data_IF_110996361831
#
_entry.id   IF_110996361831
#
_cell.length_a   1.000
_cell.length_b   1.000
_cell.length_c   1.000
_cell.angle_alpha   90.00
_cell.angle_beta   90.00
_cell.angle_gamma   90.00
#
_symmetry.space_group_name_H-M   'P 1'
#
loop_
_entity.id
_entity.type
_entity.pdbx_description
1 polymer ?
#
# COMPACT_ATOMS: atom_id res chain seq x y z
N UNK A 1 -0.80 21.33 9.95
CA UNK A 1 -0.70 20.21 10.53
C UNK A 1 -1.84 19.59 10.92
N UNK A 2 -2.06 18.09 10.82
CA UNK A 2 -3.27 17.35 11.28
C UNK A 2 -2.71 16.88 12.45
N UNK A 3 -3.32 17.04 13.79
CA UNK A 3 -3.52 16.49 15.00
C UNK A 3 -2.78 15.45 15.05
N UNK A 4 -2.01 14.71 15.90
CA UNK A 4 -1.89 13.26 16.18
C UNK A 4 -3.19 12.38 16.31
N UNK A 5 -3.91 12.65 17.28
CA UNK A 5 -4.98 12.20 17.76
C UNK A 5 -6.02 11.85 16.30
N UNK A 6 -5.55 12.58 15.52
CA UNK A 6 -6.50 11.95 14.12
C UNK A 6 -5.78 10.97 13.19
N UNK A 7 -4.69 10.69 13.52
CA UNK A 7 -3.57 9.80 12.46
C UNK A 7 -4.81 8.85 12.44
N UNK A 8 -4.34 7.82 11.21
CA UNK A 8 -4.89 6.17 11.20
C UNK A 8 -4.28 5.64 11.94
N UNK A 9 -5.05 4.71 12.62
CA UNK A 9 -4.47 3.28 13.55
C UNK A 9 -4.10 2.47 12.58
N UNK A 10 -3.15 1.45 12.78
CA UNK A 10 -2.90 0.36 12.05
C UNK A 10 -2.07 -0.35 12.85
N UNK A 11 -2.01 -1.55 12.46
CA UNK A 11 -0.81 -2.85 13.17
C UNK A 11 0.29 -2.31 12.67
N UNK A 12 1.50 -2.74 13.22
CA UNK A 12 2.79 -2.97 12.41
C UNK A 12 2.82 -4.42 12.07
N UNK A 13 3.30 -4.81 11.09
CA UNK A 13 3.40 -5.95 10.35
C UNK A 13 4.69 -6.29 9.61
N UNK A 14 5.46 -5.37 9.71
CA UNK A 14 7.43 -5.70 9.14
C UNK A 14 8.28 -4.51 9.63
N UNK A 15 8.96 -4.35 9.63
CA UNK A 15 9.90 -3.03 9.97
C UNK A 15 10.83 -2.91 8.91
N UNK A 16 11.69 -2.16 8.31
CA UNK A 16 12.21 -1.80 7.49
C UNK A 16 13.42 -1.22 7.97
N UNK A 17 14.44 -2.25 7.70
CA UNK A 17 15.83 -1.58 8.58
C UNK A 17 16.63 -0.77 7.13
N UNK A 18 17.55 0.00 7.51
CA UNK A 18 18.34 0.47 6.68
C UNK A 18 19.66 -0.35 6.49
N UNK A 19 20.62 -0.33 6.13
CA UNK A 19 22.00 -0.88 5.72
C UNK A 19 22.76 -0.91 7.07
N UNK A 20 22.98 -0.02 7.69
CA UNK A 20 23.34 0.01 9.33
C UNK A 20 22.49 -0.87 10.30
N UNK A 21 21.55 -1.53 9.66
CA UNK A 21 20.86 -2.20 10.58
C UNK A 21 19.71 -1.58 11.25
N UNK A 22 19.61 -0.05 11.45
CA UNK A 22 19.11 0.34 12.37
C UNK A 22 16.92 0.91 11.26
N UNK A 23 16.11 0.84 12.19
CA UNK A 23 14.96 0.90 11.78
C UNK A 23 14.62 2.02 11.01
N UNK A 24 14.54 2.76 10.00
CA UNK A 24 13.71 3.62 9.42
C UNK A 24 12.21 3.72 8.86
N UNK A 25 11.32 3.18 8.73
CA UNK A 25 10.35 2.61 8.84
C UNK A 25 9.42 1.21 8.96
N UNK A 26 8.56 1.55 8.34
CA UNK A 26 7.60 0.55 8.93
C UNK A 26 6.47 0.34 8.15
N UNK A 27 6.26 -0.71 8.02
CA UNK A 27 4.98 -1.76 6.90
C UNK A 27 4.02 -1.45 8.06
N UNK A 28 2.43 -0.95 7.69
CA UNK A 28 1.62 -1.03 8.99
C UNK A 28 0.23 -1.41 7.83
N UNK A 29 -0.34 -2.03 8.52
CA UNK A 29 -1.38 -2.92 8.01
C UNK A 29 -2.44 -1.68 8.67
N UNK A 30 -3.65 -1.45 7.82
CA UNK A 30 -4.66 -0.75 7.94
C UNK A 30 -6.35 -1.05 7.98
N UNK A 31 -7.02 -0.91 8.88
CA UNK A 31 -8.26 -2.08 8.16
C UNK A 31 -9.02 -0.51 7.91
N UNK A 32 -9.54 0.07 7.10
CA UNK A 32 -10.43 1.25 6.85
C UNK A 32 -11.98 0.58 6.79
N UNK A 33 -12.86 1.16 7.93
CA UNK A 33 -14.22 0.38 7.57
C UNK A 33 -14.73 0.27 6.50
N UNK A 34 -15.94 -0.13 5.55
CA UNK A 34 -16.14 -1.00 4.65
C UNK A 34 -14.86 -1.28 3.30
N UNK A 35 -13.98 -0.89 3.63
CA UNK A 35 -13.06 -1.17 2.68
C UNK A 35 -12.05 -2.04 2.99
N UNK A 36 -10.91 -2.49 1.84
CA UNK A 36 -10.18 -3.80 1.87
C UNK A 36 -9.17 -3.37 2.66
N UNK A 37 -8.76 -4.21 3.94
CA UNK A 37 -7.39 -3.62 4.39
C UNK A 37 -6.10 -3.52 3.56
N UNK A 38 -5.86 -2.62 3.46
CA UNK A 38 -4.28 -2.72 3.03
C UNK A 38 -2.67 -1.97 3.61
N UNK A 39 -2.15 -1.92 2.92
CA UNK A 39 -0.87 -1.85 3.66
C UNK A 39 0.08 -0.26 3.53
N UNK A 40 0.67 0.12 3.84
CA UNK A 40 1.19 1.48 4.47
C UNK A 40 2.85 1.50 4.83
N UNK A 41 3.58 1.75 3.69
CA UNK A 41 4.93 2.32 3.53
C UNK A 41 5.02 3.62 4.78
N UNK A 42 5.48 3.45 5.59
CA UNK A 42 5.55 4.77 6.91
C UNK A 42 7.13 5.11 6.84
N UNK A 43 7.63 6.00 7.62
CA UNK A 43 8.82 6.38 8.16
C UNK A 43 8.84 6.14 9.64
N UNK A 44 9.54 5.97 10.15
CA UNK A 44 8.93 6.01 11.96
C UNK A 44 8.94 7.39 12.42
N UNK A 45 9.83 8.26 11.98
CA UNK A 45 9.06 8.94 12.31
C UNK A 45 7.44 10.09 11.69
N UNK A 46 7.10 9.31 11.17
CA UNK A 46 5.55 9.34 11.02
C UNK A 46 4.65 8.26 11.39
N UNK A 47 5.27 7.58 12.47
CA UNK A 47 4.23 6.58 13.38
C UNK A 47 4.34 7.52 14.58
N UNK A 48 2.95 6.95 15.42
CA UNK A 48 3.31 7.08 17.11
C UNK A 48 3.19 6.09 17.37
N UNK A 49 3.61 5.19 18.24
CA UNK A 49 4.08 4.22 19.21
C UNK A 49 2.60 4.16 20.05
N UNK A 50 1.68 3.35 20.44
CA UNK A 50 0.67 2.88 21.06
C UNK A 50 0.68 1.67 21.64
N UNK A 51 1.49 1.67 22.59
CA UNK A 51 1.23 0.21 23.54
C UNK A 51 0.23 -0.23 23.75
N UNK A 52 -0.21 -1.60 23.25
CA UNK A 52 -2.01 -2.12 24.12
C UNK A 52 -1.63 -3.66 24.23
N UNK A 53 -2.50 -4.23 25.17
CA UNK A 53 -2.00 -5.59 25.72
C UNK A 53 -2.72 -6.40 24.40
N UNK A 54 -1.87 -7.01 24.07
CA UNK A 54 -2.80 -8.17 22.62
C UNK A 54 -2.86 -9.40 23.67
N UNK A 55 -4.21 -10.21 23.73
CA UNK A 55 -4.08 -11.40 24.69
C UNK A 55 -3.79 -12.52 23.01
N UNK A 56 -2.95 -13.16 22.98
CA UNK A 56 -2.24 -13.89 21.91
C UNK A 56 -3.24 -15.15 21.25
N UNK A 57 -4.26 -15.46 21.58
CA UNK A 57 -4.80 -16.51 21.34
C UNK A 57 -6.34 -16.40 20.20
N UNK A 58 -6.74 -14.84 20.93
CA UNK A 58 -8.17 -14.42 19.67
C UNK A 58 -8.03 -13.69 18.60
N UNK A 59 -6.72 -13.45 17.56
CA UNK A 59 -6.38 -13.06 16.32
C UNK A 59 -6.19 -13.55 15.40
N UNK A 60 -5.88 -15.07 15.43
CA UNK A 60 -5.56 -15.44 14.14
C UNK A 60 -7.12 -16.29 13.31
N UNK A 61 -8.23 -16.04 14.12
CA UNK A 61 -9.44 -16.40 13.83
C UNK A 61 -10.70 -15.62 13.71
N UNK A 62 -10.16 -14.12 13.91
CA UNK A 62 -11.61 -13.57 13.87
C UNK A 62 -11.27 -12.53 12.32
N UNK A 63 -10.43 -12.63 11.40
CA UNK A 63 -10.20 -11.67 10.10
C UNK A 63 -10.89 -13.48 9.10
N UNK A 64 -12.11 -13.19 9.27
CA UNK A 64 -12.78 -14.38 8.30
C UNK A 64 -12.18 -14.73 6.95
N UNK A 65 -12.28 -15.90 6.94
CA UNK A 65 -11.89 -16.50 5.30
C UNK A 65 -12.76 -16.40 4.74
N UNK A 66 -12.82 -15.17 3.88
CA UNK A 66 -13.90 -15.08 3.02
C UNK A 66 -13.70 -16.08 1.88
N UNK A 67 -15.03 -17.01 1.60
CA UNK A 67 -15.04 -17.65 0.68
C UNK A 67 -14.83 -17.38 -0.42
N UNK A 68 -14.74 -15.69 -1.16
CA UNK A 68 -14.67 -15.46 -1.96
C UNK A 68 -13.16 -15.44 -2.56
N UNK A 69 -11.93 -15.69 -1.81
CA UNK A 69 -10.43 -15.20 -2.27
C UNK A 69 -10.64 -16.34 -2.93
N UNK A 70 -10.93 -17.90 -2.47
CA UNK A 70 -10.40 -19.04 -3.31
C UNK A 70 -11.40 -18.73 -5.07
N UNK A 71 -12.03 -18.68 -5.35
CA UNK A 71 -12.53 -18.12 -6.69
C UNK A 71 -11.83 -17.48 -7.42
N UNK A 72 -10.65 -16.74 -6.84
CA UNK A 72 -10.23 -15.22 -7.65
C UNK A 72 -8.85 -15.51 -8.43
N UNK A 73 -8.45 -17.14 -8.26
CA UNK A 73 -6.91 -17.68 -8.68
C UNK A 73 -6.86 -17.79 -9.94
N UNK A 74 -8.22 -18.09 -10.63
CA UNK A 74 -8.07 -18.25 -12.42
C UNK A 74 -9.45 -17.39 -13.51
N UNK A 75 -9.59 -15.93 -12.48
CA UNK A 75 -9.97 -15.07 -13.71
C UNK A 75 -9.40 -13.86 -13.23
N UNK A 76 -7.64 -13.64 -13.73
CA UNK A 76 -6.71 -12.85 -13.60
C UNK A 76 -6.63 -12.20 -15.25
N UNK A 77 -7.43 -12.88 -16.11
CA UNK A 77 -7.20 -12.14 -17.83
C UNK A 77 -8.32 -11.53 -17.54
N UNK A 78 -8.50 -10.14 -18.20
CA UNK A 78 -9.32 -9.27 -18.52
C UNK A 78 -9.73 -8.43 -17.79
N UNK A 79 -9.30 -7.86 -16.10
CA UNK A 79 -10.04 -6.84 -15.60
C UNK A 79 -9.39 -5.50 -16.15
N UNK A 80 -9.35 -4.50 -16.98
CA UNK A 80 -9.15 -3.49 -17.68
C UNK A 80 -9.31 -2.41 -16.90
N UNK A 81 -9.02 -2.63 -15.41
CA UNK A 81 -9.26 -1.31 -14.89
C UNK A 81 -9.60 -0.14 -15.34
N UNK A 82 -10.10 0.36 -15.63
CA UNK A 82 -10.62 2.15 -16.53
C UNK A 82 -10.52 3.20 -15.61
N UNK A 83 -9.78 3.48 -14.65
CA UNK A 83 -9.02 4.89 -13.93
C UNK A 83 -8.43 5.53 -15.02
N UNK A 84 -9.34 6.33 -14.81
CA UNK A 84 -8.72 7.91 -15.92
C UNK A 84 -7.40 7.65 -16.11
N UNK A 85 -6.80 7.97 -17.25
CA UNK A 85 -4.97 8.64 -16.82
C UNK A 85 -5.19 10.02 -16.58
N UNK A 86 -4.41 10.32 -15.47
CA UNK A 86 -4.06 11.72 -15.48
C UNK A 86 -3.53 12.56 -16.11
N UNK A 87 -4.05 13.69 -17.04
CA UNK A 87 -3.62 14.34 -17.90
C UNK A 87 -2.03 14.93 -18.07
N UNK A 88 -1.26 14.59 -17.11
CA UNK A 88 -0.15 14.69 -16.62
C UNK A 88 0.87 13.54 -17.14
N UNK A 89 0.30 12.97 -16.86
CA UNK A 89 0.55 10.99 -17.57
C UNK A 89 0.98 10.72 -19.01
N UNK A 90 -0.24 11.17 -19.60
CA UNK A 90 -0.47 11.53 -21.09
C UNK A 90 0.33 12.40 -21.48
N UNK A 91 0.62 13.68 -21.14
CA UNK A 91 2.03 14.58 -21.47
C UNK A 91 3.47 13.60 -21.11
N UNK A 92 3.40 12.81 -20.36
CA UNK A 92 4.87 12.49 -19.98
C UNK A 92 5.21 11.48 -21.13
N UNK A 93 3.84 10.84 -21.26
CA UNK A 93 4.32 9.20 -22.24
C UNK A 93 4.19 9.98 -23.71
N UNK A 94 3.71 10.86 -24.09
CA UNK A 94 3.70 11.88 -25.62
C UNK A 94 5.23 12.58 -25.52
N UNK A 95 5.59 12.57 -24.54
CA UNK A 95 6.85 13.37 -24.47
C UNK A 95 8.09 12.22 -24.41
N UNK A 96 7.50 11.49 -24.30
CA UNK A 96 8.97 9.95 -24.08
C UNK A 96 8.67 9.50 -25.56
N UNK A 97 7.66 9.03 -25.67
CA UNK A 97 7.13 8.63 -27.61
C UNK A 97 8.41 9.52 -28.60
N UNK A 98 7.95 10.56 -28.56
CA UNK A 98 8.41 11.94 -29.35
C UNK A 98 10.25 11.46 -29.37
N UNK A 99 10.80 11.71 -27.89
CA UNK A 99 12.51 11.22 -27.90
C UNK A 99 12.13 10.08 -28.32
N UNK A 100 11.76 8.92 -28.37
CA UNK A 100 12.40 8.12 -29.06
C UNK A 100 12.84 7.81 -30.20
N UNK A 101 11.08 7.98 -30.79
CA UNK A 101 11.09 8.44 -32.30
C UNK A 101 12.45 9.50 -33.23
N UNK A 102 12.87 10.26 -32.35
CA UNK A 102 13.95 11.34 -32.13
C UNK A 102 15.53 10.69 -32.05
N UNK A 103 15.61 9.73 -31.34
CA UNK A 103 16.69 8.64 -31.46
C UNK A 103 16.77 7.80 -32.36
N UNK A 104 15.13 7.09 -33.06
CA UNK A 104 15.54 6.43 -33.76
C UNK A 104 15.55 6.96 -35.33
N UNK A 105 15.28 7.91 -35.42
CA UNK A 105 15.49 9.10 -36.56
C UNK A 105 16.69 9.96 -37.13
N UNK A 106 17.50 9.31 -36.33
CA UNK A 106 18.97 10.04 -35.97
C UNK A 106 19.70 8.50 -36.52
#
# INVERSE_FOLDING_TARGET
SQPRACWRLGKVERLINGEDGNVRGAIVRISPKGKRPTTLKRSVRLLYPLEVRSDSEAEENRYGKNEFDEAIGNEMNQVEVKRPRREAAKRGEERRRKWIKELNDS
#
